data_IF_989016561234
#
_entry.id   IF_989016561234
#
_cell.length_a   1.000
_cell.length_b   1.000
_cell.length_c   1.000
_cell.angle_alpha   90.00
_cell.angle_beta   90.00
_cell.angle_gamma   90.00
#
_symmetry.space_group_name_H-M   'P 1'
#
loop_
_entity.id
_entity.type
_entity.pdbx_description
1 polymer ?
#
# COMPACT_ATOMS: atom_id res chain seq x y z
N UNK A 1 19.88 -4.45 5.75
CA UNK A 1 19.19 -2.67 5.97
C UNK A 1 19.09 -2.65 7.14
N UNK A 2 17.77 -2.97 7.41
CA UNK A 2 17.02 -3.16 9.43
C UNK A 2 18.14 -2.52 10.29
N UNK A 3 19.31 -3.72 10.60
CA UNK A 3 20.56 -3.72 11.39
C UNK A 3 20.89 -2.18 10.91
N UNK A 4 21.32 -1.97 9.79
CA UNK A 4 22.23 -0.60 9.59
C UNK A 4 21.52 0.67 10.24
N UNK A 5 19.77 0.11 9.72
CA UNK A 5 19.19 1.98 10.22
C UNK A 5 19.60 2.03 11.59
N UNK A 6 19.41 1.06 12.42
CA UNK A 6 19.05 0.98 13.55
C UNK A 6 20.71 1.32 14.64
N UNK A 7 21.37 0.74 13.70
CA UNK A 7 22.97 1.28 14.23
C UNK A 7 23.49 2.37 14.13
N UNK A 8 22.74 2.79 12.50
CA UNK A 8 23.38 4.29 12.34
C UNK A 8 22.07 5.37 12.99
N UNK A 9 20.87 5.22 13.11
CA UNK A 9 19.94 6.15 13.31
C UNK A 9 19.62 5.78 14.83
N UNK A 10 19.51 4.76 15.45
CA UNK A 10 19.97 4.77 17.00
C UNK A 10 18.51 5.08 17.31
N UNK A 11 18.77 5.89 18.82
CA UNK A 11 17.65 6.25 19.37
C UNK A 11 16.28 7.34 18.42
N UNK A 12 17.26 8.07 17.02
CA UNK A 12 16.37 8.45 16.47
C UNK A 12 15.49 7.73 15.39
N UNK A 13 15.70 6.55 15.20
CA UNK A 13 14.62 6.11 14.79
C UNK A 13 13.44 4.86 15.46
N UNK A 14 12.23 5.26 15.22
CA UNK A 14 11.20 5.34 15.94
C UNK A 14 10.95 3.18 15.27
N UNK A 15 10.93 2.82 16.48
CA UNK A 15 11.14 1.53 16.47
C UNK A 15 10.00 0.76 17.00
N UNK A 16 8.69 1.02 18.41
CA UNK A 16 8.06 0.60 18.65
C UNK A 16 7.20 2.04 19.05
N UNK A 17 6.06 1.84 19.19
CA UNK A 17 4.67 3.06 19.21
C UNK A 17 4.90 3.85 20.49
N UNK A 18 4.83 5.02 20.62
CA UNK A 18 5.57 6.33 21.60
C UNK A 18 4.26 5.88 22.43
N UNK A 19 4.81 5.82 24.12
CA UNK A 19 3.69 5.22 24.95
C UNK A 19 3.04 6.82 25.43
N UNK A 20 1.87 6.60 26.21
CA UNK A 20 0.97 7.46 25.80
C UNK A 20 0.39 8.44 25.08
N UNK A 21 0.46 8.03 23.85
CA UNK A 21 -0.27 8.61 22.70
C UNK A 21 -1.66 7.34 21.85
N UNK A 22 -2.24 7.90 22.55
CA UNK A 22 -3.64 6.71 21.76
C UNK A 22 -4.31 7.91 20.51
N UNK A 23 -4.48 7.15 19.54
CA UNK A 23 -4.82 7.64 17.75
C UNK A 23 -3.69 7.92 17.54
N UNK A 24 -4.06 9.42 16.83
CA UNK A 24 -3.34 10.01 15.75
C UNK A 24 -1.81 10.40 16.28
N UNK A 25 -1.04 10.46 16.10
CA UNK A 25 0.50 11.20 16.56
C UNK A 25 0.01 12.34 15.68
N UNK A 26 1.02 13.31 17.19
CA UNK A 26 0.95 14.57 16.62
C UNK A 26 2.31 14.84 16.05
N UNK A 27 2.98 16.08 15.21
CA UNK A 27 4.45 16.14 15.32
C UNK A 27 4.82 16.28 16.46
N UNK A 28 4.43 16.67 17.13
CA UNK A 28 5.20 16.98 19.10
C UNK A 28 5.43 15.96 19.43
N UNK A 29 4.66 14.78 19.24
CA UNK A 29 4.99 13.35 19.52
C UNK A 29 6.62 12.47 18.95
N UNK A 30 6.31 13.19 17.71
CA UNK A 30 7.63 12.85 17.07
C UNK A 30 8.78 13.67 16.50
N UNK A 31 8.61 15.01 17.11
CA UNK A 31 9.36 15.44 16.99
C UNK A 31 11.44 14.94 17.43
N UNK A 32 12.18 15.19 16.34
CA UNK A 32 13.50 15.04 16.53
C UNK A 32 13.67 13.45 15.69
N UNK A 33 12.73 12.74 15.99
CA UNK A 33 12.84 11.42 15.26
C UNK A 33 12.49 11.28 13.77
N UNK A 34 13.00 9.50 13.43
CA UNK A 34 13.32 9.31 11.95
C UNK A 34 11.78 8.27 11.90
N UNK A 35 10.82 8.81 11.01
CA UNK A 35 9.71 7.66 10.84
C UNK A 35 9.81 7.44 9.48
N UNK A 36 9.94 5.89 9.52
CA UNK A 36 9.91 5.19 8.01
C UNK A 36 8.25 4.92 7.34
N UNK A 37 8.40 5.03 6.02
CA UNK A 37 7.49 5.00 5.78
C UNK A 37 7.77 4.00 4.69
N UNK A 38 6.45 2.61 4.89
CA UNK A 38 6.82 1.03 4.75
C UNK A 38 5.62 1.02 3.82
N UNK A 39 5.83 -0.17 3.03
CA UNK A 39 4.71 -0.88 2.25
C UNK A 39 3.47 -1.13 2.93
N UNK A 40 2.80 -1.34 2.71
CA UNK A 40 1.32 -1.60 4.01
C UNK A 40 0.56 -2.84 3.02
N UNK A 41 0.31 -4.31 3.35
CA UNK A 41 0.16 -5.34 2.53
C UNK A 41 -1.29 -5.15 3.56
N UNK A 42 -2.41 -5.66 3.39
CA UNK A 42 -3.82 -5.70 3.97
C UNK A 42 -4.21 -6.80 4.52
N UNK A 43 -4.34 -7.42 6.09
CA UNK A 43 -4.91 -8.83 6.67
C UNK A 43 -5.58 -9.45 5.42
N UNK A 44 -6.77 -8.82 5.04
CA UNK A 44 -7.64 -9.39 4.02
C UNK A 44 -6.89 -9.78 2.54
N UNK A 45 -6.23 -9.48 2.36
CA UNK A 45 -5.22 -9.69 1.12
C UNK A 45 -4.75 -10.94 1.05
N UNK A 46 -4.47 -11.72 2.47
CA UNK A 46 -3.75 -12.55 2.70
C UNK A 46 -4.76 -14.03 3.35
N UNK A 47 -6.25 -13.48 2.67
CA UNK A 47 -7.16 -14.54 2.60
C UNK A 47 -6.83 -15.08 1.00
N UNK A 48 -7.37 -16.61 1.00
CA UNK A 48 -7.10 -17.32 0.09
C UNK A 48 -7.94 -16.39 -0.79
N UNK A 49 -7.55 -16.40 -2.49
CA UNK A 49 -8.73 -15.09 -3.55
C UNK A 49 -10.07 -15.82 -3.60
N UNK A 50 -10.50 -15.51 -2.73
CA UNK A 50 -12.25 -15.27 -3.07
C UNK A 50 -12.59 -15.24 -4.77
N UNK A 51 -13.25 -15.68 -5.54
CA UNK A 51 -13.35 -15.45 -6.67
C UNK A 51 -14.35 -14.19 -6.82
N UNK A 52 -13.36 -12.98 -7.02
CA UNK A 52 -13.74 -11.82 -7.36
C UNK A 52 -13.15 -11.23 -9.18
N UNK A 53 -13.52 -11.85 -9.85
CA UNK A 53 -12.54 -11.44 -11.11
C UNK A 53 -12.36 -9.63 -11.91
N UNK A 54 -11.12 -9.11 -11.44
CA UNK A 54 -10.70 -7.96 -11.79
C UNK A 54 -9.35 -7.81 -11.40
N UNK A 55 -8.26 -9.29 -12.10
CA UNK A 55 -7.22 -8.88 -12.41
C UNK A 55 -6.62 -8.95 -14.03
N UNK A 56 -6.48 -7.94 -14.75
CA UNK A 56 -5.97 -8.25 -15.73
C UNK A 56 -4.21 -8.32 -16.08
N UNK A 57 -3.94 -9.77 -16.01
CA UNK A 57 -2.83 -9.84 -16.76
C UNK A 57 -3.04 -11.06 -17.62
N UNK A 58 -2.56 -10.77 -18.87
CA UNK A 58 -2.60 -11.69 -20.20
C UNK A 58 -1.44 -12.63 -20.30
N UNK A 59 -2.02 -14.24 -20.23
CA UNK A 59 -1.45 -14.86 -21.07
C UNK A 59 -2.11 -16.60 -21.71
N UNK A 60 -2.85 -16.17 -22.82
CA UNK A 60 -2.85 -17.62 -23.70
C UNK A 60 -3.79 -18.81 -23.04
N UNK A 61 -5.13 -18.67 -23.63
CA UNK A 61 -5.67 -19.81 -23.90
C UNK A 61 -5.27 -20.82 -24.28
N UNK A 62 -5.65 -22.20 -24.25
CA UNK A 62 -5.68 -23.32 -24.50
C UNK A 62 -6.63 -23.75 -23.99
N UNK A 63 -7.82 -24.60 -24.48
CA UNK A 63 -9.20 -24.93 -24.17
C UNK A 63 -8.88 -26.99 -24.40
N UNK A 64 -9.02 -27.14 -23.43
CA UNK A 64 -9.11 -28.67 -23.66
C UNK A 64 -10.72 -28.88 -22.34
N UNK A 65 -11.61 -29.55 -23.34
CA UNK A 65 -12.82 -30.14 -22.85
C UNK A 65 -12.62 -31.17 -22.21
N UNK A 66 -12.69 -31.66 -20.76
CA UNK A 66 -12.94 -33.21 -20.63
C UNK A 66 -13.56 -33.35 -19.59
N UNK A 67 -14.69 -33.85 -19.37
CA UNK A 67 -15.61 -33.73 -18.08
C UNK A 67 -15.00 -34.96 -17.41
N UNK A 68 -15.84 -35.01 -16.20
CA UNK A 68 -15.88 -36.08 -14.96
C UNK A 68 -14.85 -36.22 -14.45
N UNK A 69 -15.12 -36.16 -12.89
CA UNK A 69 -14.36 -36.16 -11.24
C UNK A 69 -13.15 -35.16 -10.75
N UNK A 70 -13.57 -33.66 -10.52
CA UNK A 70 -12.79 -32.97 -10.78
C UNK A 70 -13.22 -32.06 -9.25
N UNK A 71 -14.07 -32.33 -8.44
CA UNK A 71 -14.11 -31.79 -7.22
C UNK A 71 -13.03 -31.57 -6.22
N UNK A 72 -12.30 -32.57 -5.97
CA UNK A 72 -11.20 -32.39 -5.26
C UNK A 72 -9.35 -31.61 -6.03
N UNK A 73 -9.90 -31.98 -7.11
CA UNK A 73 -8.84 -31.03 -7.84
C UNK A 73 -8.52 -29.53 -7.70
N UNK A 74 -9.59 -29.42 -8.61
CA UNK A 74 -9.77 -27.68 -8.40
C UNK A 74 -9.64 -27.18 -6.98
N UNK A 75 -10.43 -28.12 -5.69
CA UNK A 75 -10.23 -27.01 -4.43
C UNK A 75 -8.36 -27.12 -3.96
N UNK A 76 -7.51 -28.25 -3.98
CA UNK A 76 -6.23 -28.61 -3.96
C UNK A 76 -5.71 -27.45 -5.23
N UNK A 77 -6.07 -26.94 -6.38
CA UNK A 77 -5.50 -26.30 -7.00
C UNK A 77 -5.28 -24.84 -6.74
N UNK A 78 -7.03 -24.76 -6.54
CA UNK A 78 -7.04 -23.38 -5.61
C UNK A 78 -6.49 -23.06 -4.24
N UNK A 79 -6.12 -24.08 -3.46
CA UNK A 79 -5.59 -23.86 -1.97
C UNK A 79 -3.81 -23.96 -2.54
N UNK A 80 -3.57 -24.86 -3.24
CA UNK A 80 -1.96 -24.18 -4.15
C UNK A 80 -1.94 -22.63 -4.43
N UNK A 81 -3.05 -21.91 -4.98
CA UNK A 81 -2.67 -20.72 -5.38
C UNK A 81 -3.26 -20.12 -4.61
N UNK A 82 -3.87 -20.18 -3.90
CA UNK A 82 -3.83 -19.37 -2.54
C UNK A 82 -2.41 -19.58 -1.71
N UNK A 83 -1.65 -20.28 -1.33
CA UNK A 83 -0.73 -20.65 -0.32
C UNK A 83 0.68 -20.26 -1.52
N UNK A 84 0.34 -19.99 -2.75
CA UNK A 84 1.71 -19.24 -3.85
C UNK A 84 1.31 -17.99 -3.69
N UNK A 85 -0.03 -17.78 -3.99
CA UNK A 85 -0.17 -15.79 -3.38
C UNK A 85 0.34 -15.33 -1.98
N UNK A 86 0.25 -16.09 -1.03
CA UNK A 86 0.18 -15.53 0.49
C UNK A 86 1.77 -15.55 0.39
N UNK A 87 2.62 -16.63 -0.06
CA UNK A 87 4.08 -16.88 0.06
C UNK A 87 4.56 -15.26 -0.75
N UNK A 88 4.00 -15.34 -2.09
CA UNK A 88 4.30 -14.39 -2.64
C UNK A 88 4.39 -12.29 -1.79
N UNK A 89 3.07 -12.59 -1.13
CA UNK A 89 2.68 -11.37 -0.29
C UNK A 89 3.56 -11.41 0.97
N UNK A 90 3.61 -12.56 1.81
CA UNK A 90 5.00 -12.53 2.75
C UNK A 90 6.97 -12.57 1.76
N UNK A 91 7.05 -12.58 0.65
CA UNK A 91 7.93 -12.56 0.46
C UNK A 91 8.60 -10.94 -0.47
N UNK A 92 7.55 -9.87 -0.44
CA UNK A 92 8.04 -8.39 -0.75
C UNK A 92 8.58 -7.70 0.29
N UNK A 93 8.08 -7.66 1.54
CA UNK A 93 8.63 -7.22 2.58
C UNK A 93 9.23 -8.23 3.37
N UNK A 94 10.16 -7.97 4.52
CA UNK A 94 10.89 -8.73 5.35
C UNK A 94 9.88 -8.43 6.73
N UNK A 95 9.63 -9.44 7.61
CA UNK A 95 8.67 -9.02 8.83
C UNK A 95 9.48 -8.11 9.58
N UNK A 96 10.59 -7.97 9.90
CA UNK A 96 11.37 -7.27 10.79
C UNK A 96 11.55 -5.34 10.09
N UNK A 97 11.59 -5.66 8.27
CA UNK A 97 11.35 -3.96 7.97
C UNK A 97 9.56 -3.58 8.30
N UNK A 98 8.43 -4.25 7.83
CA UNK A 98 7.08 -3.83 8.30
C UNK A 98 6.80 -3.72 9.22
N UNK A 99 7.98 -4.36 10.25
CA UNK A 99 7.62 -3.45 11.85
C UNK A 99 7.97 -1.56 12.02
N UNK A 100 8.84 -1.82 11.76
CA UNK A 100 9.32 -0.02 11.54
C UNK A 100 8.09 0.78 10.74
N UNK A 101 7.32 0.60 9.95
CA UNK A 101 6.14 1.07 9.56
C UNK A 101 4.97 1.54 10.76
N UNK A 102 5.30 2.22 11.30
CA UNK A 102 4.53 2.52 12.82
C UNK A 102 3.54 3.26 12.36
N UNK A 103 4.64 4.92 11.94
CA UNK A 103 3.42 5.77 11.63
C UNK A 103 3.25 6.25 10.66
N UNK A 104 3.77 5.56 9.57
CA UNK A 104 3.79 5.99 7.87
C UNK A 104 3.83 4.39 7.02
N UNK A 105 2.46 3.91 7.16
CA UNK A 105 2.06 2.96 6.35
C UNK A 105 1.59 3.25 4.90
N UNK A 106 2.80 3.53 4.27
CA UNK A 106 2.77 3.44 2.38
C UNK A 106 1.62 3.07 1.67
N UNK A 107 0.22 3.01 1.85
CA UNK A 107 -1.02 2.57 0.47
C UNK A 107 -1.00 3.02 -0.74
N UNK A 108 -0.86 2.14 -1.69
CA UNK A 108 -1.47 2.70 -3.04
C UNK A 108 -2.75 2.72 -3.46
N UNK A 109 -3.10 4.11 -3.50
CA UNK A 109 -4.89 4.55 -3.26
C UNK A 109 -5.32 3.78 -5.31
N UNK A 110 -6.16 2.90 -4.76
CA UNK A 110 -6.85 2.62 -6.03
C UNK A 110 -8.09 3.19 -6.98
N UNK A 111 -8.06 3.65 -8.04
CA UNK A 111 -9.13 4.43 -8.96
C UNK A 111 -9.29 5.67 -8.21
N UNK A 112 -11.31 6.09 -8.02
CA UNK A 112 -11.60 7.66 -6.88
C UNK A 112 -11.33 7.09 -5.76
N UNK A 113 -10.15 7.09 -5.52
CA UNK A 113 -9.94 7.04 -3.69
C UNK A 113 -10.71 8.00 -2.58
N UNK A 114 -11.12 9.43 -3.51
CA UNK A 114 -11.46 10.16 -2.79
C UNK A 114 -13.56 9.53 -1.74
N UNK A 115 -13.44 9.19 -2.59
CA UNK A 115 -14.84 8.39 -2.05
C UNK A 115 -14.80 7.18 -1.39
N UNK A 116 -13.69 6.57 -0.92
CA UNK A 116 -13.69 4.93 -0.18
C UNK A 116 -13.41 5.81 1.29
N UNK A 117 -13.81 4.87 2.19
CA UNK A 117 -13.21 4.90 3.80
C UNK A 117 -11.97 4.39 4.08
N UNK A 118 -10.91 4.85 3.97
CA UNK A 118 -10.09 4.16 4.49
C UNK A 118 -9.25 4.60 5.86
N UNK A 119 -10.20 3.49 6.70
CA UNK A 119 -9.80 3.33 8.27
C UNK A 119 -8.54 2.75 8.57
N UNK A 120 -8.48 1.85 7.57
CA UNK A 120 -7.09 0.69 7.86
C UNK A 120 -5.71 0.99 6.50
N UNK A 121 -4.51 1.43 7.09
CA UNK A 121 -4.18 1.06 8.80
C UNK A 121 -4.19 2.55 9.11
N UNK A 122 -4.13 2.97 10.67
CA UNK A 122 -4.99 3.82 10.92
C UNK A 122 -3.52 5.47 10.60
N UNK A 123 -2.42 5.31 10.74
CA UNK A 123 -1.21 5.89 10.44
C UNK A 123 -1.05 5.62 9.07
N UNK A 124 -1.80 5.23 7.39
CA UNK A 124 -2.37 5.53 6.41
C UNK A 124 -1.41 6.67 6.29
N UNK A 125 -0.41 6.22 4.60
CA UNK A 125 0.47 7.49 3.76
C UNK A 125 -0.19 7.07 2.52
N UNK A 126 -0.80 7.97 1.70
CA UNK A 126 -1.66 7.47 0.85
C UNK A 126 -0.22 8.04 -0.55
N UNK A 127 0.55 7.12 -0.91
CA UNK A 127 1.16 7.11 -2.54
C UNK A 127 0.40 7.67 -3.81
N UNK A 128 0.73 9.02 -3.97
CA UNK A 128 -0.61 9.08 -5.37
C UNK A 128 0.65 9.71 -6.35
N UNK A 129 0.44 8.87 -7.63
CA UNK A 129 1.06 9.13 -8.58
C UNK A 129 0.44 10.93 -9.12
N UNK A 130 1.10 11.58 -9.79
CA UNK A 130 0.99 12.70 -10.61
C UNK A 130 -0.61 12.34 -11.68
N UNK A 131 -0.13 11.04 -12.34
CA UNK A 131 -1.00 10.52 -13.62
C UNK A 131 -2.82 10.50 -12.54
N UNK A 132 -2.88 9.46 -11.30
CA UNK A 132 -3.61 9.46 -10.83
C UNK A 132 -4.07 10.87 -10.28
N UNK A 133 -3.76 12.08 -9.92
CA UNK A 133 -4.21 12.89 -9.17
C UNK A 133 -4.81 14.25 -10.58
N UNK A 134 -4.05 14.14 -11.54
CA UNK A 134 -4.80 15.21 -12.86
C UNK A 134 -6.11 14.27 -13.44
N UNK A 135 -6.33 13.27 -12.99
CA UNK A 135 -7.25 12.96 -13.59
C UNK A 135 -8.47 13.14 -12.14
N UNK A 136 -8.32 13.25 -11.32
CA UNK A 136 -9.00 13.23 -10.53
C UNK A 136 -9.48 14.86 -9.79
N UNK A 137 -8.29 15.81 -9.80
CA UNK A 137 -8.53 17.40 -9.62
C UNK A 137 -9.73 18.06 -10.62
N UNK A 138 -9.91 17.60 -11.84
CA UNK A 138 -10.73 18.26 -12.34
C UNK A 138 -12.17 18.51 -11.78
N UNK A 139 -12.83 17.10 -11.34
CA UNK A 139 -14.07 16.33 -10.33
C UNK A 139 -14.48 16.14 -9.43
N UNK A 140 -12.97 15.99 -8.72
CA UNK A 140 -12.58 15.81 -7.17
C UNK A 140 -11.90 16.74 -5.90
N UNK A 141 -11.88 18.01 -6.70
CA UNK A 141 -11.09 18.79 -6.00
C UNK A 141 -11.39 18.73 -4.56
N UNK A 142 -12.91 19.30 -4.39
CA UNK A 142 -13.76 18.95 -2.86
C UNK A 142 -13.50 18.25 -2.07
N UNK A 143 -13.15 16.89 -2.78
CA UNK A 143 -13.12 15.42 -1.73
C UNK A 143 -11.78 14.86 -1.88
N UNK A 144 -10.68 15.74 -2.51
CA UNK A 144 -9.39 15.45 -2.56
C UNK A 144 -8.64 16.10 -1.31
N UNK A 145 -9.33 17.70 -0.99
CA UNK A 145 -9.06 18.56 -0.09
C UNK A 145 -9.73 17.62 1.52
N UNK A 146 -11.07 17.16 1.10
CA UNK A 146 -11.05 16.85 2.71
C UNK A 146 -10.28 15.34 2.66
N UNK A 147 -10.02 14.77 2.02
CA UNK A 147 -8.78 13.38 2.65
C UNK A 147 -7.78 14.20 2.59
N UNK A 148 -7.18 15.55 2.04
CA UNK A 148 -6.05 15.66 2.60
C UNK A 148 -6.22 16.20 4.32
N UNK A 149 -7.15 16.29 5.31
CA UNK A 149 -7.79 16.48 6.16
C UNK A 149 -7.56 15.54 7.18
N UNK A 150 -7.81 14.25 6.18
CA UNK A 150 -7.83 12.89 7.29
C UNK A 150 -6.51 12.03 6.96
N UNK A 151 -5.87 12.24 6.07
CA UNK A 151 -4.90 10.96 5.49
C UNK A 151 -3.47 12.33 5.15
N UNK A 152 -2.40 11.80 5.27
CA UNK A 152 -1.11 12.18 5.02
C UNK A 152 -1.40 11.39 3.06
N UNK A 153 -0.50 12.71 2.37
CA UNK A 153 -0.35 12.31 1.53
C UNK A 153 0.70 12.40 0.87
N UNK A 154 1.15 11.49 -0.20
CA UNK A 154 2.30 11.62 -0.95
C UNK A 154 2.46 11.72 -2.44
N UNK A 155 2.58 13.29 -3.40
CA UNK A 155 2.29 13.10 -4.83
C UNK A 155 3.74 12.75 -5.07
N UNK A 156 3.51 11.86 -5.97
CA UNK A 156 5.17 11.88 -6.79
C UNK A 156 4.65 11.69 -8.41
N UNK A 157 6.23 12.52 -8.98
CA UNK A 157 6.08 12.58 -10.81
C UNK A 157 5.87 11.38 -11.39
N UNK A 158 5.52 10.98 -12.70
CA UNK A 158 4.97 10.38 -13.21
C UNK A 158 6.43 9.52 -13.74
N UNK A 159 6.80 8.24 -13.95
CA UNK A 159 8.11 7.72 -14.34
C UNK A 159 8.32 8.59 -15.94
N UNK A 160 7.75 8.50 -16.69
CA UNK A 160 7.94 9.55 -18.43
C UNK A 160 9.02 10.28 -17.97
N UNK A 161 8.79 11.24 -16.65
CA UNK A 161 9.65 12.15 -16.35
C UNK A 161 11.29 11.86 -16.34
N UNK A 162 11.85 11.22 -16.83
CA UNK A 162 13.56 10.30 -17.14
C UNK A 162 14.90 11.54 -16.92
N UNK A 163 14.16 12.93 -17.82
CA UNK A 163 14.84 13.95 -16.78
C UNK A 163 14.62 14.25 -15.93
N UNK A 164 14.19 13.92 -14.69
CA UNK A 164 13.67 14.85 -13.73
C UNK A 164 13.38 15.74 -13.27
N UNK A 165 12.43 16.21 -14.31
CA UNK A 165 11.59 17.58 -14.38
C UNK A 165 10.71 17.45 -13.01
N UNK A 166 10.33 18.11 -12.42
CA UNK A 166 9.38 18.30 -11.62
C UNK A 166 7.81 18.68 -12.05
N UNK A 167 6.77 18.23 -11.35
CA UNK A 167 5.47 18.72 -11.56
C UNK A 167 5.07 20.12 -10.69
N UNK A 168 4.82 20.96 -11.12
CA UNK A 168 4.18 22.26 -10.24
C UNK A 168 3.34 22.25 -9.53
N UNK A 169 3.52 22.28 -7.95
CA UNK A 169 2.93 22.13 -6.75
C UNK A 169 2.04 22.71 -6.39
N UNK A 170 1.96 24.19 -7.47
CA UNK A 170 0.52 24.90 -7.55
C UNK A 170 -0.57 24.48 -8.37
N UNK A 171 -0.22 23.90 -9.70
CA UNK A 171 -0.95 23.34 -10.84
C UNK A 171 -0.85 21.84 -10.82
N UNK A 172 -0.62 21.63 -9.90
CA UNK A 172 -0.60 19.92 -10.30
C UNK A 172 -2.75 19.56 -10.70
#
# INVERSE_FOLDING_TARGET
MVKIMSEIWGDKLVQAEIEGVEGMVSLKHVRGRILLMVEWHSPASRAPPQHDSSSSSSSSSSSDENEDDGGDRRQRDIALAGEQAQKQLDSRISPSLARLGIYAKSVKPQGDFTAQSITEPLHCLLNISENALSKLLPTRLEALIEKGHTHQTRVYPRGTRVQSTNLNPLKV
#
